data_IF_263930192021
#
_entry.id   IF_263930192021
#
_cell.length_a   1.000
_cell.length_b   1.000
_cell.length_c   1.000
_cell.angle_alpha   90.00
_cell.angle_beta   90.00
_cell.angle_gamma   90.00
#
_symmetry.space_group_name_H-M   'P 1'
#
loop_
_entity.id
_entity.type
_entity.pdbx_description
1 polymer ?
#
# COMPACT_ATOMS: atom_id res chain seq x y z
N UNK A 1 29.38 22.48 -1.54
CA UNK A 1 29.28 21.26 -2.06
C UNK A 1 28.61 20.33 -1.21
N UNK A 2 27.27 19.51 -1.23
CA UNK A 2 26.95 18.33 -0.64
C UNK A 2 27.60 17.07 -0.56
N UNK A 3 28.23 16.78 0.83
CA UNK A 3 28.69 15.75 1.01
C UNK A 3 28.44 14.47 0.34
N UNK A 4 26.80 14.46 0.14
CA UNK A 4 25.99 13.60 -0.85
C UNK A 4 27.44 13.08 -2.30
N UNK A 5 27.59 14.25 -2.62
CA UNK A 5 28.09 14.09 -3.93
C UNK A 5 29.66 13.19 -4.00
N UNK A 6 29.96 13.14 -2.78
CA UNK A 6 31.56 12.55 -2.35
C UNK A 6 30.91 11.05 -2.27
N UNK A 7 29.99 10.33 -1.96
CA UNK A 7 29.22 9.57 -1.81
C UNK A 7 29.67 8.69 -0.18
N UNK A 8 30.27 10.05 0.47
CA UNK A 8 30.64 9.85 2.34
C UNK A 8 29.22 10.04 3.12
N UNK A 9 28.06 10.89 2.68
CA UNK A 9 27.03 10.60 3.42
C UNK A 9 26.17 9.33 3.32
N UNK A 10 25.73 8.63 4.21
CA UNK A 10 24.85 7.68 4.22
C UNK A 10 23.30 7.88 3.69
N UNK A 11 23.53 8.08 2.86
CA UNK A 11 21.73 8.61 1.98
C UNK A 11 20.73 7.28 2.21
N UNK A 12 19.90 7.94 3.41
CA UNK A 12 18.62 6.60 3.81
C UNK A 12 19.03 5.70 3.90
N UNK A 13 19.68 5.30 4.73
CA UNK A 13 19.51 3.28 5.33
C UNK A 13 17.92 3.32 5.34
N UNK A 14 17.43 2.80 4.29
CA UNK A 14 15.97 2.24 3.98
C UNK A 14 15.97 1.00 4.62
N UNK A 15 15.33 1.11 6.08
CA UNK A 15 14.77 -0.39 6.43
C UNK A 15 13.60 -1.08 5.54
N UNK A 16 14.84 -2.71 5.48
CA UNK A 16 13.27 -3.22 4.61
C UNK A 16 12.36 -3.61 5.38
N UNK A 17 11.61 -3.36 6.31
CA UNK A 17 11.01 -3.31 7.14
C UNK A 17 9.59 -2.16 6.72
N UNK A 18 10.27 -0.92 6.11
CA UNK A 18 9.47 -0.03 6.12
C UNK A 18 8.68 -0.37 4.29
N UNK A 19 8.95 -1.40 3.94
CA UNK A 19 8.48 -1.51 2.34
C UNK A 19 6.98 -2.11 2.76
N UNK A 20 6.52 -2.45 3.54
CA UNK A 20 5.03 -3.25 3.81
C UNK A 20 4.03 -2.52 3.03
N UNK A 21 4.03 -1.20 2.88
CA UNK A 21 2.71 -0.35 2.25
C UNK A 21 3.68 -0.34 0.37
N UNK A 22 4.39 -0.38 0.36
CA UNK A 22 4.54 -0.63 -1.13
C UNK A 22 4.33 -1.98 -1.91
N UNK A 23 5.18 -2.78 -0.78
CA UNK A 23 4.15 -4.65 -1.49
C UNK A 23 3.00 -4.32 -1.10
N UNK A 24 2.01 -4.29 -0.48
CA UNK A 24 0.64 -3.90 -0.33
C UNK A 24 -0.12 -3.15 -1.79
N UNK A 25 0.45 -2.05 -1.48
CA UNK A 25 0.15 -1.34 -2.96
C UNK A 25 0.59 -2.01 -4.34
N UNK A 26 1.44 -2.63 -4.54
CA UNK A 26 1.84 -3.08 -5.57
C UNK A 26 1.19 -4.85 -5.59
N UNK A 27 0.88 -5.54 -4.74
CA UNK A 27 0.08 -6.67 -4.94
C UNK A 27 -1.51 -6.08 -5.16
N UNK A 28 -1.90 -4.77 -5.00
CA UNK A 28 -3.12 -4.52 -5.05
C UNK A 28 -3.29 -4.21 -6.15
N UNK A 29 -2.35 -3.46 -6.56
CA UNK A 29 -2.53 -2.76 -8.30
C UNK A 29 -2.18 -3.37 -9.47
N UNK A 30 -1.45 -5.07 -8.86
CA UNK A 30 -1.49 -6.43 -9.89
C UNK A 30 -3.04 -7.11 -9.81
N UNK A 31 -4.04 -6.69 -8.88
CA UNK A 31 -5.08 -7.54 -9.14
C UNK A 31 -6.27 -6.50 -9.53
N UNK A 32 -6.50 -7.44 -10.75
CA UNK A 32 -7.53 -6.94 -11.81
C UNK A 32 -8.96 -5.95 -11.47
N UNK A 33 -9.29 -6.98 -9.90
CA UNK A 33 -10.26 -5.94 -9.22
C UNK A 33 -9.70 -4.69 -8.98
N UNK A 34 -8.35 -4.38 -8.79
CA UNK A 34 -8.46 -2.59 -8.36
C UNK A 34 -8.37 -2.01 -9.18
N UNK A 35 -8.56 -2.42 -10.88
CA UNK A 35 -8.81 -1.71 -12.04
C UNK A 35 -10.16 -0.49 -11.75
N UNK A 36 -11.05 -2.16 -11.06
CA UNK A 36 -12.67 -1.27 -10.98
C UNK A 36 -12.55 0.14 -10.20
N UNK A 37 -11.43 0.70 -9.47
CA UNK A 37 -11.84 2.00 -8.82
C UNK A 37 -11.24 2.91 -9.57
N UNK A 38 -11.88 4.24 -9.42
CA UNK A 38 -11.58 4.97 -10.36
C UNK A 38 -10.32 5.90 -9.22
N UNK A 39 -10.34 6.18 -7.83
CA UNK A 39 -9.07 6.17 -7.19
C UNK A 39 -8.70 5.05 -6.20
N UNK A 40 -7.68 4.62 -7.20
CA UNK A 40 -7.05 2.92 -6.57
C UNK A 40 -6.04 3.55 -5.31
N UNK A 41 -5.61 4.31 -5.29
CA UNK A 41 -4.75 4.65 -4.13
C UNK A 41 -5.03 5.23 -3.07
N UNK A 42 -6.41 5.70 -3.01
CA UNK A 42 -7.47 6.09 -1.72
C UNK A 42 -7.80 4.46 -1.45
N UNK A 43 -8.30 3.73 -2.06
CA UNK A 43 -8.81 2.62 -1.49
C UNK A 43 -8.22 1.42 -0.95
N UNK A 44 -6.75 1.47 -1.52
CA UNK A 44 -5.64 1.08 -0.90
C UNK A 44 -5.14 1.28 0.59
N UNK A 45 -5.41 2.68 0.74
CA UNK A 45 -5.17 3.37 2.03
C UNK A 45 -6.07 2.78 2.92
N UNK A 46 -7.43 3.18 2.45
CA UNK A 46 -8.64 2.68 3.55
C UNK A 46 -8.04 1.41 3.56
N UNK A 47 -7.88 0.31 3.09
CA UNK A 47 -7.27 -1.32 3.55
C UNK A 47 -6.28 -1.47 4.16
N UNK A 48 -5.67 -0.69 3.74
CA UNK A 48 -4.30 -0.39 4.72
C UNK A 48 -4.12 -0.01 5.92
N UNK A 49 -5.03 0.84 6.19
CA UNK A 49 -5.14 1.25 7.42
C UNK A 49 -5.92 0.01 8.24
N UNK A 50 -7.01 -0.17 8.13
CA UNK A 50 -7.31 -1.66 8.57
C UNK A 50 -6.55 -2.70 8.51
N UNK A 51 -5.76 -2.88 7.56
CA UNK A 51 -4.51 -4.08 7.82
C UNK A 51 -3.15 -3.68 8.65
N UNK A 52 -3.23 -2.35 9.08
CA UNK A 52 -2.00 -2.17 10.09
C UNK A 52 -2.35 -2.12 11.36
N UNK A 53 -3.79 -1.71 11.44
CA UNK A 53 -4.23 -1.41 13.14
C UNK A 53 -4.70 -2.90 13.52
N UNK A 54 -5.25 -4.05 12.42
CA UNK A 54 -5.47 -5.23 12.45
C UNK A 54 -4.02 -6.20 12.60
N UNK A 55 -4.11 -7.59 13.55
CA UNK A 55 -3.07 -8.23 13.39
C UNK A 55 -3.24 -9.34 13.10
N UNK A 56 -3.80 -8.64 11.45
CA UNK A 56 -3.89 -9.81 10.37
C UNK A 56 -2.21 -9.60 9.38
N UNK A 57 -2.19 -10.52 8.82
CA UNK A 57 -1.18 -10.80 7.73
C UNK A 57 -1.42 -9.54 7.03
N UNK A 58 -0.25 -8.72 6.89
CA UNK A 58 -0.18 -7.17 6.33
C UNK A 58 0.00 -7.98 4.84
N UNK A 59 -0.35 -8.17 4.45
CA UNK A 59 -0.81 -8.54 2.87
C UNK A 59 -1.68 -8.31 2.31
N UNK A 60 -1.79 -8.27 0.93
CA UNK A 60 -2.78 -8.48 0.20
C UNK A 60 -3.83 -9.68 0.18
N UNK A 61 -5.35 -9.05 0.15
CA UNK A 61 -6.12 -10.70 0.10
C UNK A 61 -7.40 -10.03 -0.66
N UNK A 62 -7.74 -11.10 -1.45
CA UNK A 62 -8.96 -10.69 -2.12
C UNK A 62 -10.66 -10.81 -1.49
N UNK A 63 -10.11 -11.26 -0.23
CA UNK A 63 -11.05 -11.53 1.16
C UNK A 63 -11.16 -9.71 1.94
N UNK A 64 -10.15 -8.75 1.53
CA UNK A 64 -10.31 -7.26 2.53
C UNK A 64 -11.47 -6.40 1.45
N UNK A 65 -11.10 -6.95 0.08
CA UNK A 65 -12.43 -6.60 -1.06
C UNK A 65 -13.65 -6.50 -0.26
N UNK A 66 -14.03 -8.44 0.07
CA UNK A 66 -15.06 -8.35 0.20
C UNK A 66 -15.71 -7.77 1.41
N UNK A 67 -14.50 -7.85 2.69
CA UNK A 67 -15.47 -7.60 3.92
C UNK A 67 -15.02 -6.12 4.04
N UNK A 68 -14.31 -4.93 3.87
CA UNK A 68 -14.33 -3.91 3.17
C UNK A 68 -15.15 -3.10 2.26
N UNK A 69 -15.76 -4.10 1.46
CA UNK A 69 -16.75 -3.68 -0.11
C UNK A 69 -16.91 -2.51 0.62
N UNK A 70 -18.56 -2.55 1.27
CA UNK A 70 -18.75 -0.90 1.91
C UNK A 70 -18.32 0.26 1.83
N UNK A 71 -16.84 0.10 2.20
CA UNK A 71 -16.35 1.36 2.22
C UNK A 71 -15.71 1.53 0.66
N UNK A 72 -15.48 1.07 0.41
CA UNK A 72 -14.66 0.95 -0.89
C UNK A 72 -15.83 0.71 -1.90
N UNK A 73 -17.22 0.95 -2.07
CA UNK A 73 -17.64 0.76 -3.11
C UNK A 73 -18.44 2.10 -3.28
N UNK A 74 -18.11 3.02 -2.67
CA UNK A 74 -18.13 4.60 -2.80
C UNK A 74 -17.17 5.10 -4.23
N UNK A 75 -16.14 4.34 -4.23
CA UNK A 75 -14.88 4.89 -4.89
C UNK A 75 -15.27 4.15 -6.41
N UNK A 76 -15.95 2.87 -6.60
CA UNK A 76 -16.07 1.86 -7.77
C UNK A 76 -16.41 2.43 -8.48
N UNK A 77 -16.22 2.74 -10.11
CA UNK A 77 -16.40 3.09 -10.82
C UNK A 77 -17.32 2.62 -12.06
#
# INVERSE_FOLDING_TARGET
MLAVYYGQSHYAKYDNSVCQWNRFVKDFCADEKSKCYINKLKVASILWKEVRDSTTIKKYTTELLKQYAYKINVYKK
#
